data_IF_560886355795
#
_entry.id   IF_560886355795
#
_cell.length_a   1.000
_cell.length_b   1.000
_cell.length_c   1.000
_cell.angle_alpha   90.00
_cell.angle_beta   90.00
_cell.angle_gamma   90.00
#
_symmetry.space_group_name_H-M   'P 1'
#
loop_
_entity.id
_entity.type
_entity.pdbx_description
1 polymer ?
#
# COMPACT_ATOMS: atom_id res chain seq x y z
N UNK A 1 -17.37 6.38 -12.49
CA UNK A 1 -17.11 6.92 -11.22
C UNK A 1 -16.85 5.47 -9.93
N UNK A 2 -16.06 5.34 -9.76
CA UNK A 2 -15.92 4.22 -8.58
C UNK A 2 -15.56 4.56 -7.22
N UNK A 3 -16.49 4.40 -6.46
CA UNK A 3 -16.71 5.75 -4.93
C UNK A 3 -16.09 4.47 -3.93
N UNK A 4 -14.93 5.33 -3.12
CA UNK A 4 -14.20 4.28 -2.06
C UNK A 4 -14.55 4.40 -1.26
N UNK A 5 -15.54 4.65 -0.73
CA UNK A 5 -15.96 5.13 0.84
C UNK A 5 -17.19 3.95 1.52
N UNK A 6 -15.90 3.03 1.99
CA UNK A 6 -16.37 1.86 3.08
C UNK A 6 -14.82 1.63 3.46
N UNK A 7 -15.00 1.72 5.09
CA UNK A 7 -14.08 1.89 5.97
C UNK A 7 -13.22 0.23 6.30
N UNK A 8 -12.78 -0.82 5.52
CA UNK A 8 -12.23 -1.91 5.85
C UNK A 8 -11.16 -1.75 7.30
N UNK A 9 -11.43 -2.61 8.32
CA UNK A 9 -10.99 -2.64 9.58
C UNK A 9 -8.94 -2.95 9.54
N UNK A 10 -8.89 -3.38 8.20
CA UNK A 10 -7.27 -3.07 7.74
C UNK A 10 -6.68 -2.80 6.44
N UNK A 11 -6.02 -1.46 6.43
CA UNK A 11 -5.66 -0.85 5.62
C UNK A 11 -4.42 -1.00 5.07
N UNK A 12 -5.12 -1.96 3.81
CA UNK A 12 -3.50 -2.39 2.88
C UNK A 12 -3.36 -1.23 1.71
N UNK A 13 -2.44 -1.85 0.65
CA UNK A 13 -1.68 -0.83 -0.14
C UNK A 13 -2.65 -0.03 -0.66
N UNK A 14 -3.94 -0.90 -0.99
CA UNK A 14 -4.84 -0.12 -1.67
C UNK A 14 -6.28 0.26 -1.08
N UNK A 15 -5.85 0.87 0.71
CA UNK A 15 -6.35 1.82 1.33
C UNK A 15 -5.50 2.74 2.00
N UNK A 16 -5.41 3.49 0.84
CA UNK A 16 -4.65 4.82 1.78
C UNK A 16 -5.40 6.22 2.57
N UNK A 17 -5.01 5.91 3.43
CA UNK A 17 -5.41 6.49 4.87
C UNK A 17 -5.07 8.01 4.65
N UNK A 18 -6.26 9.03 3.94
CA UNK A 18 -5.93 9.97 4.29
C UNK A 18 -5.22 10.22 6.01
N UNK A 19 -4.05 10.98 6.66
CA UNK A 19 -3.47 11.59 7.49
C UNK A 19 -3.23 12.90 7.53
N UNK A 20 -3.21 13.37 8.72
CA UNK A 20 -3.32 15.52 8.74
C UNK A 20 -2.04 15.96 7.96
N UNK A 21 -0.73 14.92 7.48
CA UNK A 21 0.16 15.49 7.27
C UNK A 21 0.30 15.17 5.65
N UNK A 22 -0.81 14.66 5.35
CA UNK A 22 -0.85 13.74 4.01
C UNK A 22 -1.50 12.14 3.81
N UNK A 23 -1.09 11.68 2.48
CA UNK A 23 -1.65 10.03 2.41
C UNK A 23 -0.44 9.20 2.92
N UNK A 24 -0.92 8.51 3.30
CA UNK A 24 0.06 7.16 3.75
C UNK A 24 -0.15 5.94 2.93
N UNK A 25 0.88 5.20 2.66
CA UNK A 25 1.21 3.83 2.11
C UNK A 25 1.83 3.40 2.87
N UNK A 26 1.22 1.96 3.18
CA UNK A 26 1.70 0.52 3.43
C UNK A 26 2.57 -0.41 2.73
N UNK A 27 3.40 -0.59 2.82
CA UNK A 27 4.06 -1.58 1.78
C UNK A 27 4.32 -2.68 2.77
N UNK A 28 4.05 -4.07 1.99
CA UNK A 28 4.22 -5.59 2.84
C UNK A 28 5.61 -5.97 2.49
N UNK A 29 6.65 -6.37 3.44
CA UNK A 29 7.98 -6.76 3.31
C UNK A 29 8.06 -8.10 3.53
N UNK A 30 7.62 -9.53 3.17
CA UNK A 30 7.66 -10.77 4.11
C UNK A 30 9.14 -10.64 4.69
N UNK A 31 8.88 -11.44 5.95
CA UNK A 31 10.20 -11.44 6.48
C UNK A 31 11.14 -10.43 6.64
N UNK A 32 10.98 -9.24 6.19
CA UNK A 32 11.50 -7.60 6.15
C UNK A 32 12.74 -8.35 5.13
N UNK A 33 12.72 -8.97 4.25
CA UNK A 33 13.16 -9.20 3.42
C UNK A 33 13.08 -8.09 1.92
N UNK A 34 14.07 -7.98 0.97
CA UNK A 34 13.56 -6.79 -0.05
C UNK A 34 14.70 -7.39 -1.27
N UNK A 35 14.34 -7.67 -2.64
CA UNK A 35 15.14 -7.65 -3.24
C UNK A 35 15.67 -6.33 -3.76
N UNK A 36 16.10 -6.31 -4.87
CA UNK A 36 17.42 -5.26 -5.41
C UNK A 36 16.43 -4.67 -6.20
N UNK A 37 15.72 -5.59 -6.95
CA UNK A 37 14.36 -4.96 -7.59
C UNK A 37 13.21 -4.89 -7.35
N UNK A 38 13.29 -4.97 -5.83
CA UNK A 38 11.79 -4.43 -4.78
C UNK A 38 12.26 -3.49 -4.45
N UNK A 39 13.24 -3.00 -4.14
CA UNK A 39 13.75 -1.71 -3.77
C UNK A 39 13.83 -0.35 -4.41
N UNK A 40 14.36 -1.07 -6.16
CA UNK A 40 13.74 0.04 -7.04
C UNK A 40 12.73 0.07 -7.04
N UNK A 41 11.43 -0.92 -7.45
CA UNK A 41 10.30 -0.71 -7.39
C UNK A 41 9.68 0.88 -6.47
N UNK A 42 10.28 0.53 -4.95
CA UNK A 42 9.90 1.46 -3.74
C UNK A 42 10.53 2.49 -4.32
N UNK A 43 11.53 2.81 -4.74
CA UNK A 43 12.37 4.34 -5.24
C UNK A 43 11.60 4.94 -6.01
N UNK A 44 11.21 4.27 -7.39
CA UNK A 44 10.53 4.71 -8.05
C UNK A 44 9.26 5.38 -7.79
N UNK A 45 8.61 4.83 -7.27
CA UNK A 45 6.99 5.29 -6.54
C UNK A 45 7.66 6.07 -5.76
N UNK A 46 8.64 6.44 -4.41
CA UNK A 46 8.65 7.50 -3.57
C UNK A 46 8.84 8.32 -4.53
N UNK A 47 9.98 8.71 -5.41
CA UNK A 47 10.40 9.58 -6.38
C UNK A 47 9.07 10.31 -7.33
N UNK A 48 8.38 9.56 -7.84
CA UNK A 48 6.72 9.30 -8.27
C UNK A 48 5.92 10.25 -7.64
N UNK A 49 5.99 9.83 -6.56
CA UNK A 49 4.86 10.61 -6.11
C UNK A 49 5.63 11.83 -4.93
N UNK A 50 6.78 12.12 -5.15
CA UNK A 50 7.46 13.25 -4.15
C UNK A 50 7.51 12.90 -2.84
N UNK A 51 7.61 11.65 -2.46
CA UNK A 51 7.73 11.34 -0.77
C UNK A 51 9.23 11.34 -0.36
N UNK A 52 8.94 12.65 0.56
CA UNK A 52 10.08 12.94 1.23
C UNK A 52 10.32 11.87 2.58
N UNK A 53 9.21 10.81 2.98
CA UNK A 53 9.45 10.26 4.37
C UNK A 53 9.24 8.71 3.84
N UNK A 54 10.56 7.82 3.85
CA UNK A 54 10.06 5.99 3.75
C UNK A 54 10.62 6.05 5.21
N UNK A 55 9.74 5.47 5.69
CA UNK A 55 9.40 4.68 7.29
C UNK A 55 9.61 2.83 7.33
N UNK A 56 10.85 2.73 8.26
CA UNK A 56 10.67 1.04 8.69
C UNK A 56 9.68 1.15 9.79
N UNK A 57 9.27 -0.36 9.89
CA UNK A 57 8.19 -0.65 11.21
C UNK A 57 8.65 -1.38 12.18
N UNK A 58 8.01 -1.69 13.15
CA UNK A 58 8.59 -3.11 14.06
C UNK A 58 8.42 -3.88 13.65
N UNK A 59 7.34 -4.29 12.45
CA UNK A 59 7.41 -5.16 11.91
C UNK A 59 7.63 -5.63 10.35
N UNK A 60 9.36 -4.84 10.57
CA UNK A 60 10.03 -4.98 9.16
C UNK A 60 9.52 -4.32 8.19
N UNK A 61 7.92 -3.86 8.09
CA UNK A 61 7.47 -3.19 6.67
C UNK A 61 7.72 -2.00 6.40
N UNK A 62 7.63 -1.46 5.20
CA UNK A 62 7.50 -0.13 4.95
C UNK A 62 6.27 1.17 4.69
N UNK A 63 6.39 2.08 4.90
CA UNK A 63 5.46 3.00 4.90
C UNK A 63 5.53 4.51 4.24
N UNK A 64 5.33 5.21 3.37
CA UNK A 64 5.75 6.50 2.65
C UNK A 64 4.59 6.79 2.94
N UNK A 65 5.30 8.35 3.84
CA UNK A 65 3.98 9.16 4.61
C UNK A 65 4.22 10.49 4.25
N UNK A 66 3.34 11.30 4.27
CA UNK A 66 3.34 12.61 4.04
C UNK A 66 3.33 12.88 2.65
N UNK A 67 1.94 11.73 1.79
CA UNK A 67 2.36 11.84 0.01
C UNK A 67 1.25 12.89 0.31
N UNK A 68 1.91 13.58 -0.69
CA UNK A 68 1.00 15.15 -1.19
C UNK A 68 -0.11 14.87 -2.53
N UNK A 69 0.20 13.59 -2.92
CA UNK A 69 -1.30 13.23 -3.98
C UNK A 69 -1.68 12.13 -3.47
N UNK A 70 -2.85 11.58 -3.50
CA UNK A 70 -2.98 10.17 -4.01
C UNK A 70 -2.41 9.34 -4.69
N UNK A 71 -1.71 8.60 -4.16
CA UNK A 71 -0.98 6.97 -5.25
C UNK A 71 -1.99 6.78 -6.21
N UNK A 72 -1.68 6.68 -7.23
CA UNK A 72 -2.15 6.29 -8.42
C UNK A 72 -2.50 4.73 -8.86
N UNK A 73 -3.43 4.44 -9.62
CA UNK A 73 -3.59 2.92 -9.75
C UNK A 73 -2.43 1.96 -10.43
N UNK A 74 -1.85 2.83 -11.26
CA UNK A 74 -1.07 2.08 -12.49
C UNK A 74 0.59 2.11 -11.29
N UNK A 75 1.25 2.62 -10.70
CA UNK A 75 2.06 2.60 -9.25
C UNK A 75 2.25 1.47 -8.20
N UNK A 76 0.41 1.98 -8.22
CA UNK A 76 0.17 0.27 -7.18
C UNK A 76 0.22 -1.09 -7.60
N UNK A 77 0.18 -0.87 -8.83
CA UNK A 77 0.09 -1.78 -10.12
C UNK A 77 1.04 -2.33 -10.14
N UNK A 78 2.17 -1.53 -10.07
CA UNK A 78 3.61 -2.14 -10.54
C UNK A 78 4.63 -2.37 -9.09
N UNK A 79 3.94 -1.45 -7.59
CA UNK A 79 4.30 -2.37 -6.35
C UNK A 79 3.59 -3.80 -6.59
N UNK A 80 2.90 -3.99 -6.75
CA UNK A 80 2.07 -5.47 -6.76
C UNK A 80 2.65 -6.59 -7.71
N UNK A 81 3.10 -6.05 -8.81
CA UNK A 81 3.94 -6.72 -9.51
C UNK A 81 5.18 -7.10 -9.26
N UNK A 82 6.03 -6.17 -8.55
CA UNK A 82 7.16 -6.57 -7.67
C UNK A 82 6.85 -6.99 -6.48
N UNK A 83 5.93 -7.74 -6.20
CA UNK A 83 5.60 -8.88 -4.60
C UNK A 83 5.25 -7.63 -3.37
N UNK A 84 4.98 -6.49 -3.61
CA UNK A 84 5.16 -5.55 -2.38
C UNK A 84 4.04 -5.42 -1.81
N UNK A 85 2.95 -5.35 -2.52
CA UNK A 85 1.44 -4.87 -2.13
C UNK A 85 0.87 -6.55 -1.74
N UNK A 86 -0.23 -6.51 -0.96
CA UNK A 86 -1.18 -7.51 -1.00
C UNK A 86 -1.67 -7.86 -2.25
N UNK A 87 -2.36 -8.90 -2.16
CA UNK A 87 -3.19 -9.03 -3.83
C UNK A 87 -4.28 -8.33 -3.31
N UNK A 88 -4.64 -7.97 -4.23
CA UNK A 88 -6.43 -7.74 -4.36
C UNK A 88 -7.15 -8.59 -3.95
N UNK A 89 -8.13 -7.95 -2.67
CA UNK A 89 -8.97 -8.23 -2.01
C UNK A 89 -10.38 -9.06 -3.07
N UNK A 90 -10.36 -9.58 -4.11
CA UNK A 90 -10.93 -10.18 -4.59
C UNK A 90 -11.63 -11.64 -4.67
N UNK A 91 -11.22 -12.15 -3.41
CA UNK A 91 -12.28 -13.25 -2.60
C UNK A 91 -12.50 -13.34 -1.46
N UNK A 92 -13.33 -12.62 -0.88
CA UNK A 92 -14.14 -13.29 0.52
C UNK A 92 -15.41 -13.04 0.64
N UNK A 93 -16.17 -14.44 0.05
CA UNK A 93 -17.60 -13.99 0.29
C UNK A 93 -17.49 -13.96 1.90
N UNK A 94 -18.52 -13.51 2.38
CA UNK A 94 -18.92 -13.63 3.66
C UNK A 94 -19.53 -15.32 4.34
N UNK A 95 -18.86 -15.16 4.98
CA UNK A 95 -18.99 -16.79 5.78
C UNK A 95 -20.92 -16.30 5.50
N UNK A 96 -21.41 -17.53 4.44
CA UNK A 96 -22.89 -17.54 4.92
C UNK A 96 -23.09 -18.44 5.91
N UNK A 97 -23.76 -17.04 7.39
CA UNK A 97 -24.26 -17.54 8.21
C UNK A 97 -25.08 -18.76 7.92
N UNK A 98 -25.20 -19.88 8.45
CA UNK A 98 -25.61 -20.69 8.29
C UNK A 98 -26.95 -20.64 10.00
N UNK A 99 -27.67 -20.33 10.04
CA UNK A 99 -29.11 -20.21 10.56
C UNK A 99 -30.33 -20.17 9.67
#
# INVERSE_FOLDING_TARGET
MVSLTKPHRCPGLFYVTPAPDGYLLRIRTPGGLLTAQQAAAITAAAQQWQCEILQVTNRANLQLRALPTAPTAEVLQDLQAAGLAAPKSSDRSPPQSDD
#
